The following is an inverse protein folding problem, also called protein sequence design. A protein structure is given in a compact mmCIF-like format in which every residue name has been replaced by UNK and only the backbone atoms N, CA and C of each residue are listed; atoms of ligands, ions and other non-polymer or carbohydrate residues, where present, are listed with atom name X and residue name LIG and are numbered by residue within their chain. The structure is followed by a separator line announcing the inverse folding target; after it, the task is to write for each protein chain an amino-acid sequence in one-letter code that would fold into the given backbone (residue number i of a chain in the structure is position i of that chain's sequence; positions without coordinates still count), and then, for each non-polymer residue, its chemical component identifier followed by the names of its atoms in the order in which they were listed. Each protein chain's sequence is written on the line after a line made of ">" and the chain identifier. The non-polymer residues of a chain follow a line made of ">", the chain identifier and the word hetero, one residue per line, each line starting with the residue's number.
data_IF_909140985412
#
_entry.id   IF_909140985412
#
_cell.length_a   1.000
_cell.length_b   1.000
_cell.length_c   1.000
_cell.angle_alpha   90.00
_cell.angle_beta   90.00
_cell.angle_gamma   90.00
#
_symmetry.space_group_name_H-M   'P 1'
#
loop_
_entity.id
_entity.type
_entity.pdbx_description
1 polymer ?
#
# COMPACT_ATOMS: atom_id res chain seq x y z
N UNK A 1 -35.02 10.32 -0.10
CA UNK A 1 -34.05 9.38 0.34
C UNK A 1 -32.43 9.64 0.10
N UNK A 2 -31.87 9.87 1.31
CA UNK A 2 -30.08 10.14 1.25
C UNK A 2 -29.37 9.03 0.11
N UNK A 3 -29.17 9.81 -0.53
CA UNK A 3 -27.79 8.68 -1.51
C UNK A 3 -27.09 7.60 -0.84
N UNK A 4 -27.10 6.91 -0.92
CA UNK A 4 -25.65 5.88 -0.01
C UNK A 4 -24.17 6.30 -0.21
N UNK A 5 -23.20 6.51 0.50
CA UNK A 5 -22.11 6.44 0.10
C UNK A 5 -21.28 5.48 -0.17
N UNK A 6 -21.81 3.94 0.72
CA UNK A 6 -20.97 2.76 -0.07
C UNK A 6 -22.01 2.40 -0.24
N UNK A 7 -22.34 1.33 -1.48
CA UNK A 7 -23.52 0.04 -1.80
C UNK A 7 -22.47 -0.98 -2.09
N UNK A 8 -22.85 -1.96 -1.49
CA UNK A 8 -22.45 -3.30 -2.46
C UNK A 8 -23.94 -4.07 -2.99
N UNK A 9 -24.10 -4.51 -4.25
CA UNK A 9 -25.20 -4.71 -5.18
C UNK A 9 -24.94 -6.35 -5.34
N UNK A 10 -25.11 -7.33 -5.02
CA UNK A 10 -25.61 -8.72 -5.11
C UNK A 10 -24.41 -9.43 -5.32
N UNK A 11 -23.23 -8.57 -4.15
CA UNK A 11 -21.59 -9.05 -4.18
C UNK A 11 -21.53 -10.22 -3.69
N UNK A 12 -20.81 -11.69 -4.65
CA UNK A 12 -20.70 -12.71 -4.33
C UNK A 12 -18.98 -13.46 -4.44
N UNK A 13 -18.19 -13.47 -3.36
CA UNK A 13 -17.25 -13.74 -3.33
C UNK A 13 -16.49 -14.74 -2.62
N UNK A 14 -15.77 -15.45 -3.38
CA UNK A 14 -14.69 -16.83 -3.26
C UNK A 14 -13.55 -16.74 -2.51
N UNK A 15 -13.53 -17.40 -1.46
CA UNK A 15 -11.44 -17.59 -1.45
C UNK A 15 -11.13 -18.92 -1.42
N UNK A 16 -10.47 -19.36 -2.05
CA UNK A 16 -10.10 -20.78 -2.82
C UNK A 16 -11.11 -21.25 -3.30
N UNK A 17 -11.63 -22.43 -2.49
CA UNK A 17 -12.80 -23.17 -2.65
C UNK A 17 -14.37 -22.89 -2.45
N UNK A 18 -14.00 -22.01 -1.08
CA UNK A 18 -14.98 -21.94 -0.40
C UNK A 18 -15.68 -20.41 -0.50
N UNK A 19 -17.08 -20.45 -0.99
CA UNK A 19 -18.11 -19.16 -1.07
C UNK A 19 -18.21 -18.73 -0.14
N UNK A 20 -17.49 -17.28 0.75
CA UNK A 20 -17.01 -16.56 1.65
C UNK A 20 -18.57 -15.78 1.81
N UNK A 21 -19.11 -14.62 0.57
CA UNK A 21 -20.10 -14.18 0.51
C UNK A 21 -20.65 -14.25 -0.89
N UNK A 22 -22.00 -14.36 -0.27
CA UNK A 22 -23.43 -14.97 -1.57
C UNK A 22 -24.14 -13.96 -1.43
N UNK A 23 -24.49 -13.44 -2.30
CA UNK A 23 -25.89 -11.74 -2.45
C UNK A 23 -25.73 -11.11 -1.84
N UNK A 24 -24.97 -10.48 -1.39
CA UNK A 24 -24.64 -9.66 -0.41
C UNK A 24 -24.60 -8.34 -1.22
N UNK A 25 -26.35 -7.47 -0.18
CA UNK A 25 -26.69 -6.49 -0.57
C UNK A 25 -26.81 -5.60 0.35
N UNK A 26 -26.11 -4.47 0.53
CA UNK A 26 -25.81 -3.56 1.88
C UNK A 26 -25.50 -1.77 1.33
N UNK A 27 -26.39 -0.87 1.48
CA UNK A 27 -26.34 0.61 1.71
C UNK A 27 -25.95 0.93 3.01
N UNK A 28 -24.80 1.85 3.07
CA UNK A 28 -24.64 2.81 3.48
C UNK A 28 -24.82 3.86 3.32
N UNK A 29 -25.80 5.02 4.05
CA UNK A 29 -26.06 6.13 3.82
C UNK A 29 -24.91 7.05 4.71
N UNK A 30 -25.19 8.38 4.87
CA UNK A 30 -24.64 9.43 5.53
C UNK A 30 -24.92 9.33 6.94
N UNK A 31 -23.87 9.27 7.90
CA UNK A 31 -24.25 9.21 9.06
C UNK A 31 -25.07 8.03 9.48
N UNK A 32 -24.51 6.84 9.22
CA UNK A 32 -24.90 5.62 9.49
C UNK A 32 -23.41 4.81 9.83
N UNK A 33 -24.07 4.47 11.01
CA UNK A 33 -22.82 3.58 11.59
C UNK A 33 -23.43 2.23 11.77
N UNK A 34 -23.09 1.05 10.66
CA UNK A 34 -23.48 -0.16 10.33
C UNK A 34 -22.36 -1.10 10.92
N UNK A 35 -22.45 -2.04 11.86
CA UNK A 35 -22.04 -3.06 12.82
C UNK A 35 -21.84 -4.26 12.26
N UNK A 36 -20.74 -4.88 11.90
CA UNK A 36 -21.08 -6.33 11.53
C UNK A 36 -21.23 -7.10 12.36
N UNK A 37 -22.10 -7.72 13.02
CA UNK A 37 -22.34 -8.43 14.68
C UNK A 37 -22.78 -9.97 14.18
N UNK A 38 -21.45 -10.47 13.42
CA UNK A 38 -21.36 -12.26 13.22
C UNK A 38 -20.50 -13.10 13.79
N UNK A 39 -20.92 -13.97 13.86
CA UNK A 39 -19.38 -15.15 14.26
C UNK A 39 -18.01 -15.16 13.55
N UNK A 40 -16.99 -15.26 14.32
CA UNK A 40 -15.65 -15.31 14.29
C UNK A 40 -16.18 -16.14 12.81
N UNK A 41 -15.27 -16.13 11.79
CA UNK A 41 -15.21 -16.69 10.58
C UNK A 41 -16.70 -16.37 9.33
N UNK A 42 -17.45 -15.31 9.63
CA UNK A 42 -18.91 -15.54 8.52
C UNK A 42 -18.37 -14.33 7.74
N UNK A 43 -17.27 -13.95 7.76
CA UNK A 43 -16.55 -12.78 6.31
C UNK A 43 -16.99 -11.41 6.70
N UNK A 44 -17.04 -11.28 7.84
CA UNK A 44 -16.92 -9.40 8.13
C UNK A 44 -15.29 -9.03 8.03
N UNK A 45 -14.54 -9.60 7.99
CA UNK A 45 -13.31 -8.96 7.12
C UNK A 45 -13.34 -8.92 5.75
N UNK A 46 -14.06 -9.75 4.85
CA UNK A 46 -14.04 -9.91 3.75
C UNK A 46 -15.16 -9.36 3.28
N UNK A 47 -15.92 -8.66 3.89
CA UNK A 47 -17.08 -7.75 3.62
C UNK A 47 -16.83 -6.21 3.72
N UNK A 48 -15.28 -5.74 4.54
CA UNK A 48 -14.62 -4.47 4.38
C UNK A 48 -13.06 -4.65 3.31
N UNK A 49 -13.29 -5.50 2.96
CA UNK A 49 -11.83 -5.79 2.03
C UNK A 49 -12.86 -5.85 0.58
N UNK A 50 -13.87 -6.51 0.42
CA UNK A 50 -14.64 -6.12 -0.79
C UNK A 50 -15.39 -4.73 -0.40
N UNK A 51 -16.23 -4.44 0.28
CA UNK A 51 -15.91 -2.77 0.36
C UNK A 51 -14.61 -1.71 0.14
N UNK A 52 -13.84 -1.66 0.30
CA UNK A 52 -12.29 -1.30 0.00
C UNK A 52 -12.25 -1.62 -1.55
N UNK A 53 -12.52 -2.06 -2.24
CA UNK A 53 -12.27 -3.33 -3.26
C UNK A 53 -10.83 -3.92 -3.48
N UNK A 54 -10.72 -4.47 -2.27
CA UNK A 54 -9.34 -5.56 -2.60
C UNK A 54 -9.34 -6.93 -2.86
N UNK A 55 -10.65 -7.44 -2.87
CA UNK A 55 -11.32 -8.41 -3.33
C UNK A 55 -12.02 -8.94 -4.89
N UNK A 56 -11.63 -9.46 -5.49
CA UNK A 56 -12.28 -9.32 -7.07
C UNK A 56 -13.35 -10.07 -6.50
N UNK A 57 -14.08 -9.76 -7.48
CA UNK A 57 -16.08 -10.02 -7.32
C UNK A 57 -16.23 -11.48 -8.28
N UNK A 58 -17.09 -12.34 -7.70
CA UNK A 58 -17.42 -13.18 -8.78
C UNK A 58 -18.96 -13.11 -9.09
N UNK A 59 -19.86 -12.14 -8.24
CA UNK A 59 -20.59 -11.83 -8.75
C UNK A 59 -21.11 -10.33 -8.27
N UNK A 60 -22.01 -8.99 -8.95
CA UNK A 60 -22.11 -8.15 -8.15
C UNK A 60 -21.36 -7.09 -8.30
N UNK A 61 -21.28 -5.71 -7.55
CA UNK A 61 -20.31 -4.23 -8.07
C UNK A 61 -20.54 -3.72 -6.88
N UNK A 62 -19.47 -3.48 -6.16
CA UNK A 62 -19.36 -1.84 -5.16
C UNK A 62 -19.35 -0.73 -5.75
N UNK A 63 -19.97 0.27 -5.14
CA UNK A 63 -19.88 1.54 -5.37
C UNK A 63 -19.67 2.18 -4.41
N UNK A 64 -18.45 3.65 -4.49
CA UNK A 64 -18.96 4.25 -3.51
C UNK A 64 -19.41 5.85 -4.61
N UNK A 65 -19.76 6.74 -3.44
CA UNK A 65 -20.72 7.84 -3.95
C UNK A 65 -21.47 7.39 -5.40
N UNK A 66 -22.21 6.33 -5.31
CA UNK A 66 -23.22 6.31 -6.34
C UNK A 66 -22.05 5.57 -7.97
N UNK A 67 -20.80 5.82 -7.61
CA UNK A 67 -19.69 5.15 -9.06
C UNK A 67 -19.25 3.83 -8.48
N UNK A 68 -18.88 2.52 -9.45
CA UNK A 68 -18.27 2.28 -9.71
C UNK A 68 -16.98 2.09 -8.95
N UNK A 69 -16.62 1.23 -7.92
CA UNK A 69 -15.24 1.18 -7.59
C UNK A 69 -14.57 -0.26 -8.02
N UNK A 70 -15.53 -1.45 -7.73
CA UNK A 70 -15.18 -2.87 -8.95
C UNK A 70 -16.24 -3.50 -9.31
N UNK A 71 -16.09 -4.33 -10.06
CA UNK A 71 -17.35 -4.66 -10.57
C UNK A 71 -17.06 -6.82 -10.98
N UNK A 72 -17.93 -7.61 -11.31
CA UNK A 72 -17.43 -8.27 -11.53
C UNK A 72 -17.03 -9.00 -12.98
N UNK A 73 -17.26 -8.23 -13.48
CA UNK A 73 -16.16 -8.25 -14.90
C UNK A 73 -14.55 -7.64 -15.00
N UNK A 74 -13.80 -7.08 -14.02
CA UNK A 74 -13.12 -7.18 -13.28
C UNK A 74 -12.35 -5.45 -13.30
N UNK A 75 -13.98 -4.80 -13.86
CA UNK A 75 -13.66 -3.22 -13.62
C UNK A 75 -13.10 -3.04 -12.72
N UNK A 76 -12.05 -1.84 -12.48
CA UNK A 76 -11.32 -1.19 -11.06
C UNK A 76 -11.39 0.21 -11.18
N UNK A 77 -12.06 1.11 -10.84
CA UNK A 77 -11.60 2.54 -10.87
C UNK A 77 -10.61 2.96 -9.56
N UNK A 78 -10.07 4.36 -9.67
CA UNK A 78 -9.74 5.11 -8.49
C UNK A 78 -11.13 5.83 -7.78
N UNK A 79 -10.93 5.44 -6.56
CA UNK A 79 -12.63 6.15 -6.10
C UNK A 79 -12.05 7.60 -6.15
N UNK A 80 -13.81 8.34 -6.32
CA UNK A 80 -13.37 10.06 -6.62
C UNK A 80 -13.66 10.48 -5.25
N UNK A 81 -14.11 9.84 -3.96
CA UNK A 81 -13.87 9.98 -2.63
C UNK A 81 -12.89 9.69 -1.80
N UNK A 82 -11.54 10.17 -1.32
CA UNK A 82 -10.88 9.18 -0.31
C UNK A 82 -12.02 8.90 0.89
N UNK A 83 -11.22 7.33 1.04
CA UNK A 83 -12.13 6.69 2.60
C UNK A 83 -11.11 6.49 3.38
N UNK A 84 -11.29 5.99 4.47
CA UNK A 84 -11.03 5.78 5.75
C UNK A 84 -10.80 4.20 5.84
N UNK A 85 -9.33 3.43 6.02
CA UNK A 85 -9.28 2.21 5.81
C UNK A 85 -8.30 1.47 6.99
N UNK A 86 -8.88 0.91 8.40
CA UNK A 86 -8.25 -0.08 9.02
C UNK A 86 -8.43 -1.55 8.52
N UNK A 87 -7.08 -1.94 8.37
CA UNK A 87 -7.16 -3.49 8.26
C UNK A 87 -7.17 -4.11 9.47
N UNK A 88 -7.57 -5.74 9.54
CA UNK A 88 -6.77 -6.60 10.61
C UNK A 88 -5.39 -6.75 11.15
N UNK A 89 -4.95 -6.89 10.07
CA UNK A 89 -3.49 -6.84 10.22
C UNK A 89 -2.64 -5.60 10.63
N UNK A 90 -3.06 -4.16 10.70
CA UNK A 90 -2.55 -3.07 10.96
C UNK A 90 -2.51 -2.14 9.48
N UNK A 91 -1.91 -2.50 8.85
CA UNK A 91 -1.40 -2.12 7.14
C UNK A 91 -0.40 -1.07 6.96
N UNK A 92 0.39 -1.35 8.31
CA UNK A 92 1.56 -0.50 8.77
C UNK A 92 2.77 -1.14 7.85
N UNK A 93 3.87 -0.65 7.72
CA UNK A 93 5.45 -0.97 7.58
C UNK A 93 5.90 -0.75 8.76
N UNK A 94 6.34 -1.46 9.39
CA UNK A 94 7.97 -1.47 10.67
C UNK A 94 9.02 -0.34 10.89
N UNK A 95 9.10 0.18 9.21
CA UNK A 95 9.67 1.02 9.36
C UNK A 95 9.70 2.61 8.99
N UNK A 96 8.49 2.91 8.66
CA UNK A 96 7.74 3.83 8.84
C UNK A 96 7.93 4.55 10.42
N UNK A 97 7.22 5.72 10.89
CA UNK A 97 7.53 6.65 11.74
C UNK A 97 5.92 6.29 12.05
N UNK A 98 5.31 6.73 13.71
CA UNK A 98 3.83 6.33 13.63
C UNK A 98 3.63 7.92 12.65
N UNK A 99 4.29 9.15 13.05
CA UNK A 99 3.59 10.53 12.31
C UNK A 99 3.54 10.48 10.75
N UNK A 100 4.68 9.27 10.13
CA UNK A 100 4.67 9.76 8.91
C UNK A 100 3.10 8.32 7.92
N UNK A 101 2.88 7.48 9.25
CA UNK A 101 1.79 6.53 8.97
C UNK A 101 0.48 7.29 8.46
N UNK A 102 0.27 8.18 9.63
CA UNK A 102 -0.80 9.32 9.82
C UNK A 102 -0.98 10.17 8.86
N UNK A 103 0.27 10.46 8.62
CA UNK A 103 0.09 11.66 7.40
C UNK A 103 -0.16 11.08 6.33
N UNK A 104 0.57 9.77 5.97
CA UNK A 104 0.21 9.19 4.85
C UNK A 104 -1.18 8.89 4.05
N UNK A 105 -2.21 8.51 5.95
CA UNK A 105 -3.64 8.57 5.39
C UNK A 105 -4.35 9.61 5.29
N UNK A 106 -4.02 10.27 5.52
CA UNK A 106 -4.41 12.45 5.67
C UNK A 106 -4.04 12.52 3.93
N UNK A 107 -3.19 12.59 3.55
CA UNK A 107 -2.60 12.71 2.33
C UNK A 107 -3.41 12.37 1.12
N UNK A 108 -3.45 10.74 1.62
CA UNK A 108 -4.40 10.03 0.43
C UNK A 108 -6.30 10.23 0.37
N UNK A 109 -6.15 10.84 1.74
CA UNK A 109 -7.71 11.68 2.01
C UNK A 109 -7.89 12.90 1.44
N UNK A 110 -6.90 14.10 0.54
CA UNK A 110 -6.70 14.72 -0.06
C UNK A 110 -6.54 15.87 0.85
N UNK A 111 -6.40 15.86 2.05
CA UNK A 111 -5.47 16.97 2.85
C UNK A 111 -5.46 16.29 4.51
N UNK A 112 -4.74 17.06 5.34
CA UNK A 112 -4.47 17.11 6.69
C UNK A 112 -5.06 17.59 7.85
N UNK A 113 -4.92 16.80 9.34
CA UNK A 113 -5.36 17.41 10.02
C UNK A 113 -4.53 17.40 11.28
N UNK A 114 -4.29 18.29 12.11
CA UNK A 114 -3.40 17.94 13.35
C UNK A 114 -3.27 17.03 13.98
N UNK A 115 -2.30 16.15 14.04
CA UNK A 115 -2.01 14.77 14.44
C UNK A 115 -1.75 14.76 15.90
N UNK A 116 -1.58 15.46 16.58
CA UNK A 116 -0.57 15.86 18.02
C UNK A 116 -1.74 15.38 18.63
N UNK A 117 -3.08 16.40 18.98
CA UNK A 117 -4.11 15.98 19.68
C UNK A 117 -4.68 14.54 19.55
N UNK A 118 -4.76 13.91 18.73
CA UNK A 118 -5.07 12.25 18.36
C UNK A 118 -4.33 11.93 18.92
N UNK A 119 -2.61 11.96 19.14
CA UNK A 119 -1.53 11.59 19.57
C UNK A 119 -1.73 11.38 21.16
N UNK A 120 -2.20 12.49 21.42
CA UNK A 120 -1.83 12.83 23.11
C UNK A 120 -3.40 12.46 23.66
N UNK A 121 -4.14 12.17 22.94
CA UNK A 121 -5.85 11.45 23.11
C UNK A 121 -5.73 10.21 23.84
N UNK A 122 -4.97 9.35 22.59
CA UNK A 122 -4.88 7.86 22.85
C UNK A 122 -3.43 7.29 23.04
N UNK A 123 -2.81 8.51 23.96
CA UNK A 123 -1.64 8.08 24.84
C UNK A 123 -0.19 7.77 23.33
N UNK A 124 0.14 8.32 22.60
CA UNK A 124 0.67 7.98 21.79
C UNK A 124 1.55 9.42 21.17
N UNK A 125 1.42 10.13 21.76
CA UNK A 125 2.27 11.71 21.47
C UNK A 125 4.00 11.50 21.92
N UNK A 126 4.12 10.64 22.69
CA UNK A 126 5.48 10.60 23.38
C UNK A 126 6.32 9.54 22.45
N UNK A 127 5.60 8.56 21.70
CA UNK A 127 5.91 7.65 20.81
C UNK A 127 5.69 8.64 19.26
N UNK A 128 5.40 9.55 18.84
CA UNK A 128 5.34 10.36 17.42
C UNK A 128 6.79 9.56 16.48
N UNK A 129 7.62 9.59 16.97
CA UNK A 129 8.72 10.03 15.92
C UNK A 129 9.31 8.73 15.90
N UNK A 130 8.54 7.46 17.00
CA UNK A 130 8.99 5.85 16.50
C UNK A 130 9.03 5.61 15.41
N UNK A 131 9.84 4.29 15.32
CA UNK A 131 9.07 3.89 14.39
C UNK A 131 8.18 2.43 14.96
N UNK A 132 7.44 2.11 13.93
CA UNK A 132 6.21 1.33 14.16
C UNK A 132 6.43 0.16 14.86
N UNK A 133 7.48 -0.27 14.57
CA UNK A 133 8.41 -1.89 14.65
C UNK A 133 8.81 -1.60 16.32
N UNK A 134 9.21 -0.89 16.26
CA UNK A 134 8.92 -0.01 18.18
C UNK A 134 7.85 -0.13 18.67
N UNK A 135 7.18 -0.23 18.32
CA UNK A 135 5.43 -0.29 19.33
C UNK A 135 5.26 -1.45 19.70
N UNK A 136 4.41 -1.63 21.13
CA UNK A 136 3.74 -2.83 21.20
C UNK A 136 2.74 -2.73 20.48
N UNK A 137 2.06 -4.32 20.17
CA UNK A 137 0.66 -4.33 19.58
C UNK A 137 -0.21 -4.40 19.50
N UNK A 138 -0.85 -3.56 20.99
CA UNK A 138 -1.84 -2.67 21.14
C UNK A 138 -1.30 -0.99 20.44
N UNK A 139 -0.07 -0.23 20.58
CA UNK A 139 -0.19 0.95 20.28
C UNK A 139 0.30 0.72 18.63
N UNK A 140 0.77 -0.12 18.23
CA UNK A 140 0.50 -0.54 16.29
C UNK A 140 -0.82 -0.28 16.33
N UNK A 141 -2.29 -0.74 16.74
CA UNK A 141 -3.36 -0.80 16.77
C UNK A 141 -3.52 0.23 16.67
N UNK A 142 -3.31 1.38 17.96
CA UNK A 142 -3.62 2.40 17.87
C UNK A 142 -3.54 3.14 16.63
N UNK A 143 -2.02 3.34 16.38
CA UNK A 143 -1.78 3.84 14.90
C UNK A 143 -2.79 3.18 13.72
N UNK A 144 -3.21 2.34 13.71
CA UNK A 144 -4.01 1.76 12.42
C UNK A 144 -5.55 2.21 12.69
N UNK A 145 -5.65 2.39 13.78
CA UNK A 145 -6.82 2.78 14.41
C UNK A 145 -7.21 4.25 13.45
N UNK A 146 -6.14 4.90 14.39
CA UNK A 146 -5.97 6.57 13.74
C UNK A 146 -6.05 6.67 12.35
N UNK A 147 -4.98 5.92 11.67
CA UNK A 147 -4.92 5.59 10.33
C UNK A 147 -6.63 5.54 9.53
N UNK A 148 -6.99 4.87 9.98
CA UNK A 148 -8.73 4.51 9.37
C UNK A 148 -9.84 6.02 9.59
N UNK A 149 -9.48 6.16 10.97
CA UNK A 149 -10.48 7.19 11.38
C UNK A 149 -10.37 8.84 11.34
N UNK A 150 -9.07 9.36 10.98
CA UNK A 150 -8.70 10.71 10.94
C UNK A 150 -8.90 10.96 9.51
N UNK A 151 -9.16 10.17 8.71
CA UNK A 151 -9.21 10.66 7.00
C UNK A 151 -10.93 11.34 7.05
N UNK A 152 -11.62 10.82 8.50
CA UNK A 152 -13.18 11.39 8.21
C UNK A 152 -13.25 12.39 9.11
N UNK A 153 -12.10 13.11 9.83
CA UNK A 153 -11.77 14.63 9.94
C UNK A 153 -11.53 15.94 9.10
N UNK A 154 -10.91 15.14 7.86
CA UNK A 154 -10.68 16.21 7.04
C UNK A 154 -11.68 16.33 5.87
N UNK A 155 -11.53 17.90 6.05
CA UNK A 155 -12.37 18.57 5.30
C UNK A 155 -14.52 18.50 5.70
N UNK A 156 -15.39 19.10 5.05
CA UNK A 156 -16.86 19.03 5.57
C UNK A 156 -17.15 18.06 4.73
N UNK A 157 -16.84 17.42 3.80
CA UNK A 157 -17.28 16.16 2.76
C UNK A 157 -17.65 15.34 3.71
N UNK A 158 -18.88 14.35 3.65
CA UNK A 158 -19.07 12.90 4.11
C UNK A 158 -18.01 11.93 3.65
N UNK A 159 -17.58 11.12 4.62
CA UNK A 159 -16.47 10.09 3.85
C UNK A 159 -17.08 8.78 4.71
N UNK A 160 -16.35 7.36 3.72
CA UNK A 160 -16.93 6.16 4.22
C UNK A 160 -15.63 6.15 4.55
N UNK A 161 -16.10 5.30 5.76
CA UNK A 161 -14.99 4.55 7.05
C UNK A 161 -15.02 3.02 7.41
N UNK A 162 -14.13 2.23 6.84
CA UNK A 162 -14.22 0.74 6.63
C UNK A 162 -13.02 0.32 7.70
N UNK A 163 -13.39 0.18 9.31
CA UNK A 163 -12.78 -0.40 9.90
C UNK A 163 -13.21 -1.94 10.61
N UNK A 164 -11.87 -2.48 10.15
CA UNK A 164 -12.07 -3.57 10.62
C UNK A 164 -10.84 -4.45 12.00
N UNK A 165 -12.30 -4.54 12.93
CA UNK A 165 -11.44 -4.59 14.23
C UNK A 165 -10.92 -3.55 14.93
N UNK A 166 -10.89 -2.73 14.76
CA UNK A 166 -10.26 -0.99 15.37
C UNK A 166 -9.74 -1.31 16.66
N UNK A 167 -10.80 -2.02 17.24
CA UNK A 167 -10.69 -2.25 19.25
C UNK A 167 -9.74 -3.22 19.57
N UNK A 168 -9.15 -4.07 18.40
CA UNK A 168 -8.34 -5.34 18.86
C UNK A 168 -7.04 -5.07 19.98
N UNK A 169 -6.84 -5.05 21.04
CA UNK A 169 -6.20 -5.06 21.62
C UNK A 169 -5.80 -3.87 22.23
N UNK A 170 -6.86 -2.56 22.54
CA UNK A 170 -6.90 -1.70 23.04
C UNK A 170 -7.16 -1.85 24.37
N UNK A 171 -7.17 -0.75 26.06
CA UNK A 171 -7.16 -0.82 27.01
C UNK A 171 -8.93 -0.43 26.65
N UNK A 172 -9.94 -0.63 28.34
CA UNK A 172 -10.95 0.13 28.00
C UNK A 172 -11.39 1.65 27.97
N UNK A 173 -10.46 2.47 28.81
CA UNK A 173 -10.76 3.61 28.26
C UNK A 173 -10.52 4.27 26.59
N UNK A 174 -9.36 3.99 26.04
CA UNK A 174 -9.04 3.77 24.80
C UNK A 174 -10.69 3.60 23.57
N UNK A 175 -10.98 2.36 24.52
CA UNK A 175 -12.11 1.66 23.64
C UNK A 175 -13.26 2.77 23.72
N UNK A 176 -13.49 3.33 25.16
CA UNK A 176 -14.31 4.53 25.30
C UNK A 176 -14.17 5.53 24.48
N UNK A 177 -12.92 6.03 24.53
CA UNK A 177 -12.37 7.52 23.47
C UNK A 177 -12.89 7.00 22.28
N UNK A 178 -12.69 5.56 21.62
CA UNK A 178 -13.18 5.48 20.38
C UNK A 178 -14.73 5.66 19.98
N UNK A 179 -15.27 5.22 21.20
CA UNK A 179 -16.95 5.39 20.55
C UNK A 179 -17.03 6.61 20.84
N UNK A 180 -16.76 7.08 21.54
CA UNK A 180 -16.85 9.21 21.23
C UNK A 180 -17.09 9.66 19.91
N UNK A 181 -15.16 9.23 19.28
CA UNK A 181 -14.84 9.41 18.13
C UNK A 181 -16.09 9.30 16.98
N UNK A 182 -16.09 7.69 17.30
CA UNK A 182 -17.21 7.76 16.09
C UNK A 182 -18.53 8.08 15.92
N UNK A 183 -18.66 8.67 17.04
CA UNK A 183 -20.50 9.27 17.24
C UNK A 183 -19.73 10.84 17.01
N UNK A 184 -18.48 11.52 16.97
CA UNK A 184 -18.20 12.82 16.29
C UNK A 184 -18.20 12.20 14.66
N UNK A 185 -17.60 11.21 14.21
CA UNK A 185 -17.68 11.27 12.73
C UNK A 185 -19.27 10.89 11.82
N UNK A 186 -19.87 10.36 12.81
CA UNK A 186 -21.46 9.88 12.59
C UNK A 186 -21.84 11.40 12.25
N UNK A 187 -22.17 12.27 13.76
CA UNK A 187 -22.58 13.64 13.59
C UNK A 187 -22.26 14.25 12.42
N UNK A 188 -20.71 14.38 12.09
CA UNK A 188 -20.52 15.26 10.61
C UNK A 188 -20.65 14.34 9.24
N UNK A 189 -21.28 13.83 9.31
CA UNK A 189 -22.13 12.45 8.36
C UNK A 189 -21.55 11.40 7.45
N UNK A 190 -20.54 10.99 8.55
CA UNK A 190 -19.26 10.04 7.70
C UNK A 190 -20.22 8.43 7.73
N UNK A 191 -20.29 7.95 6.59
CA UNK A 191 -20.53 6.39 6.46
C UNK A 191 -20.12 5.41 7.11
N UNK A 192 -20.18 4.91 8.08
CA UNK A 192 -19.24 3.94 9.22
C UNK A 192 -19.31 2.72 9.07
N UNK A 193 -18.54 1.49 8.20
CA UNK A 193 -18.94 -0.08 8.56
C UNK A 193 -18.22 -0.25 9.32
N UNK A 194 -18.07 -1.09 10.20
CA UNK A 194 -17.26 -1.22 11.29
C UNK A 194 -17.43 -3.21 12.00
N UNK A 195 -16.35 -4.03 11.55
CA UNK A 195 -16.55 -5.11 11.92
C UNK A 195 -15.88 -5.22 13.29
N UNK A 196 -16.36 -5.67 14.83
CA UNK A 196 -15.90 -6.09 16.01
C UNK A 196 -16.78 -6.94 16.27
N UNK A 197 -16.44 -7.38 17.92
CA UNK A 197 -16.86 -8.56 18.80
C UNK A 197 -17.40 -7.71 19.74
N UNK A 198 -16.23 -6.82 20.14
CA UNK A 198 -16.96 -6.26 21.26
C UNK A 198 -18.35 -5.24 21.43
N UNK A 199 -19.25 -6.01 22.63
CA UNK A 199 -20.70 -5.36 22.92
C UNK A 199 -20.49 -3.84 22.94
N UNK A 200 -19.53 -2.73 22.99
CA UNK A 200 -19.35 -1.57 23.67
C UNK A 200 -19.73 -0.96 21.92
N UNK A 201 -19.52 -1.43 20.52
CA UNK A 201 -19.70 -0.83 19.53
C UNK A 201 -21.47 -1.05 19.14
N UNK A 202 -22.36 -2.06 20.24
CA UNK A 202 -23.36 -1.78 19.70
C UNK A 202 -24.01 -0.85 20.04
N UNK A 203 -23.89 -0.11 21.54
CA UNK A 203 -24.92 1.49 21.65
C UNK A 203 -24.49 2.26 20.90
N UNK A 204 -23.53 2.26 20.50
CA UNK A 204 -23.12 3.60 19.20
C UNK A 204 -23.55 3.15 17.50
N UNK A 205 -23.28 1.76 17.57
CA UNK A 205 -24.19 1.36 16.28
C UNK A 205 -26.03 1.71 15.81
N UNK A 206 -25.77 2.41 14.59
CA UNK A 206 -27.25 2.92 14.09
C UNK A 206 -27.95 1.63 13.18
N UNK A 207 -27.18 0.45 13.02
CA UNK A 207 -27.98 -0.72 12.71
C UNK A 207 -26.40 -1.36 12.60
N UNK A 208 -27.60 -2.83 12.79
CA UNK A 208 -26.70 -4.50 12.50
C UNK A 208 -26.42 -5.12 11.19
N UNK A 209 -25.75 -5.51 10.56
CA UNK A 209 -25.63 -6.21 9.76
C UNK A 209 -25.45 -7.68 10.55
N UNK A 210 -26.25 -8.61 10.38
CA UNK A 210 -26.31 -9.88 10.74
C UNK A 210 -26.70 -10.94 9.38
N UNK A 211 -25.41 -11.86 8.59
CA UNK A 211 -25.68 -12.53 7.90
C UNK A 211 -25.75 -11.64 6.58
N UNK A 212 -27.18 -11.87 6.37
CA UNK A 212 -27.17 -11.06 4.64
C UNK A 212 -28.30 -9.81 4.91
N UNK A 213 -29.08 -9.57 6.20
CA UNK A 213 -30.11 -8.48 6.58
C UNK A 213 -29.66 -7.60 7.64
N UNK A 214 -29.67 -6.62 7.25
CA UNK A 214 -29.27 -5.28 7.69
C UNK A 214 -30.80 -4.33 8.31
N UNK A 215 -30.66 -4.25 10.01
CA UNK A 215 -31.75 -4.52 10.75
C UNK A 215 -31.22 -2.69 11.78
N UNK A 216 -32.37 -1.99 11.52
CA UNK A 216 -32.00 -0.78 12.63
C UNK A 216 -31.96 -1.35 14.02
N UNK A 217 -30.84 -0.97 14.86
CA UNK A 217 -30.97 -1.20 16.15
C UNK A 217 -31.15 -0.27 16.97
N UNK A 218 -32.29 -1.14 17.94
CA UNK A 218 -32.98 0.09 19.22
C UNK A 218 -32.30 0.10 20.56
N UNK A 219 -31.38 -0.99 20.30
CA UNK A 219 -30.47 -0.33 21.34
C UNK A 219 -29.54 0.85 21.42
N UNK A 220 -29.68 1.44 19.91
CA UNK A 220 -29.07 2.98 19.49
C UNK A 220 -29.01 4.00 20.61
N UNK A 221 -28.20 4.33 21.05
CA UNK A 221 -27.94 5.43 21.92
C UNK A 221 -27.52 7.05 21.20
N UNK A 222 -28.26 7.94 21.04
CA UNK A 222 -28.13 9.21 20.36
C UNK A 222 -27.10 9.83 21.18
N UNK A 223 -26.70 10.35 21.25
CA UNK A 223 -25.45 11.19 22.12
C UNK A 223 -25.40 12.22 21.16
N UNK A 224 -25.80 13.64 21.98
CA UNK A 224 -26.00 14.63 22.01
C UNK A 224 -24.25 15.70 21.69
N UNK A 225 -23.74 15.21 20.78
CA UNK A 225 -22.21 15.57 20.64
C UNK A 225 -21.57 16.60 19.80
N UNK A 226 -20.70 17.76 20.27
CA UNK A 226 -20.64 18.76 19.12
C UNK A 226 -20.27 18.33 18.75
N UNK A 227 -20.03 19.03 17.33
CA UNK A 227 -20.13 18.85 15.78
C UNK A 227 -18.51 20.04 16.08
N UNK A 228 -17.21 19.32 16.17
CA UNK A 228 -16.07 20.11 16.02
C UNK A 228 -15.43 20.48 14.90
N UNK A 229 -15.77 21.64 14.60
CA UNK A 229 -15.07 22.00 12.99
C UNK A 229 -13.40 22.19 13.24
N UNK A 230 -12.88 20.76 13.16
CA UNK A 230 -11.37 20.89 12.80
C UNK A 230 -10.75 21.76 11.68
N UNK A 231 -9.95 22.45 11.44
CA UNK A 231 -9.14 22.93 10.57
C UNK A 231 -8.41 22.11 10.11
N UNK A 232 -8.88 21.84 8.53
CA UNK A 232 -7.96 21.12 7.84
C UNK A 232 -7.16 22.10 6.36
N UNK A 233 -6.06 21.43 6.01
CA UNK A 233 -5.75 22.03 4.77
C UNK A 233 -5.51 21.04 3.84
N UNK A 234 -5.85 21.67 2.46
CA UNK A 234 -5.49 20.83 1.69
C UNK A 234 -4.06 20.74 1.18
N UNK A 235 -3.95 19.22 0.72
CA UNK A 235 -2.53 18.78 0.77
C UNK A 235 -2.65 17.78 -1.05
N UNK A 236 -1.71 18.52 -1.81
CA UNK A 236 -1.31 17.60 -2.84
C UNK A 236 -0.09 17.09 -3.21
N UNK A 237 0.08 16.15 -2.73
CA UNK A 237 1.53 15.46 -2.63
C UNK A 237 1.52 14.19 -3.16
N UNK A 238 2.39 13.66 -4.14
CA UNK A 238 2.75 11.89 -4.09
C UNK A 238 3.01 11.41 -2.90
N UNK A 239 2.36 10.77 -1.71
CA UNK A 239 2.37 10.46 -0.78
C UNK A 239 3.23 8.82 -1.15
N UNK A 240 2.30 8.24 -1.70
CA UNK A 240 3.21 7.20 -2.46
C UNK A 240 4.45 7.20 -2.90
N UNK A 241 5.48 8.63 -3.48
CA UNK A 241 6.82 8.66 -4.15
C UNK A 241 7.53 8.85 -2.71
N UNK A 242 6.66 9.64 -1.83
CA UNK A 242 7.52 10.41 -0.39
C UNK A 242 7.77 9.48 0.16
N UNK A 243 7.21 8.86 0.41
CA UNK A 243 7.29 6.98 1.14
C UNK A 243 8.20 6.46 0.71
N UNK A 244 8.13 5.92 -0.28
CA UNK A 244 9.16 5.18 -0.99
C UNK A 244 10.68 5.94 -0.69
N UNK A 245 10.58 6.79 -1.17
CA UNK A 245 11.80 8.25 -1.22
C UNK A 245 12.40 7.95 0.27
N UNK A 246 11.38 8.18 1.61
CA UNK A 246 11.71 8.08 3.54
C UNK A 246 12.34 6.54 3.51
N UNK A 247 11.52 5.55 3.29
CA UNK A 247 12.05 3.92 3.45
C UNK A 247 13.03 3.74 3.18
N UNK A 248 13.27 4.42 1.91
CA UNK A 248 14.24 3.59 1.03
C UNK A 248 15.67 4.30 1.80
N UNK A 249 15.83 5.84 1.53
CA UNK A 249 16.56 6.41 2.31
C UNK A 249 17.19 5.87 4.14
N UNK A 250 16.20 5.39 4.55
CA UNK A 250 16.13 5.19 5.90
C UNK A 250 16.83 3.50 6.02
N UNK A 251 16.33 2.66 5.46
CA UNK A 251 16.64 1.46 5.15
C UNK A 251 17.77 1.17 4.01
N UNK A 252 18.33 2.21 3.59
CA UNK A 252 18.67 1.44 2.27
C UNK A 252 19.08 0.18 1.03
N UNK A 253 17.86 -0.13 1.24
CA UNK A 253 16.86 -1.79 1.47
C UNK A 253 17.54 -1.73 -0.50
N UNK A 254 17.37 -0.86 -1.15
CA UNK A 254 17.69 -1.11 -3.10
C UNK A 254 19.30 -1.68 -3.16
N UNK A 255 19.92 -0.40 -1.58
CA UNK A 255 21.62 -0.77 -1.97
C UNK A 255 21.79 -2.36 -1.35
N UNK A 256 21.31 -2.24 -0.19
CA UNK A 256 21.21 -3.37 0.48
C UNK A 256 21.28 -4.79 -0.34
N UNK A 257 20.22 -4.87 -0.93
CA UNK A 257 19.69 -6.55 -1.78
C UNK A 257 20.06 -5.73 -3.43
N UNK A 258 19.74 -4.71 -4.12
CA UNK A 258 20.36 -4.78 -5.51
C UNK A 258 22.02 -4.50 -5.50
N UNK A 259 22.46 -3.72 -4.95
CA UNK A 259 23.68 -3.57 -4.61
C UNK A 259 24.64 -4.95 -4.47
N UNK A 260 24.11 -5.57 -3.94
CA UNK A 260 24.95 -7.10 -3.57
C UNK A 260 24.78 -7.72 -4.69
N UNK A 261 23.96 -7.85 -5.52
CA UNK A 261 23.90 -8.29 -6.82
C UNK A 261 24.79 -7.91 -7.83
N UNK A 262 24.58 -6.74 -7.50
CA UNK A 262 25.46 -5.66 -8.92
C UNK A 262 26.76 -5.58 -8.54
N UNK A 263 27.25 -5.45 -7.08
CA UNK A 263 28.65 -5.55 -6.60
C UNK A 263 29.27 -7.22 -6.62
N UNK A 264 28.31 -8.02 -6.71
CA UNK A 264 28.97 -9.45 -6.80
C UNK A 264 28.92 -10.04 -8.16
N UNK A 265 28.26 -9.33 -9.11
CA UNK A 265 28.48 -9.46 -10.35
C UNK A 265 29.98 -8.38 -11.13
N UNK A 266 29.88 -7.30 -10.50
CA UNK A 266 31.28 -6.56 -10.89
C UNK A 266 32.33 -6.97 -10.31
N UNK A 267 32.30 -7.78 -9.23
CA UNK A 267 33.55 -8.53 -8.30
C UNK A 267 33.84 -9.84 -9.39
N UNK A 268 33.04 -10.25 -10.19
CA UNK A 268 33.34 -11.70 -10.81
C UNK A 268 33.56 -11.20 -12.27
N UNK A 269 33.37 -10.06 -12.92
CA UNK A 269 33.95 -9.71 -13.75
C UNK A 269 35.22 -9.28 -13.65
N UNK A 270 35.51 -8.33 -12.81
CA UNK A 270 36.97 -7.80 -12.81
C UNK A 270 38.13 -8.77 -12.35
N UNK A 271 37.44 -10.11 -11.64
CA UNK A 271 38.34 -11.42 -11.32
C UNK A 271 38.42 -12.02 -12.68
N UNK A 272 37.60 -12.36 -13.42
CA UNK A 272 37.16 -13.36 -14.43
C UNK A 272 38.31 -12.49 -16.03
N UNK A 273 37.81 -11.54 -16.18
CA UNK A 273 37.94 -10.59 -17.64
C UNK A 273 39.45 -10.23 -17.77
N UNK A 274 40.44 -10.26 -18.15
CA UNK A 274 41.41 -9.26 -18.40
C UNK A 274 41.08 -7.91 -18.88
N UNK A 275 41.34 -6.64 -17.98
CA UNK A 275 41.33 -5.50 -18.70
C UNK A 275 41.88 -5.30 -20.15
N UNK A 276 43.09 -5.63 -20.32
CA UNK A 276 43.74 -5.37 -21.60
C UNK A 276 43.32 -6.40 -22.56
N UNK A 277 42.65 -7.28 -22.52
CA UNK A 277 41.87 -8.33 -23.42
C UNK A 277 40.17 -7.62 -24.10
N UNK A 278 39.76 -6.22 -23.23
CA UNK A 278 38.35 -5.42 -23.51
C UNK A 278 38.74 -4.58 -25.08
N UNK A 279 38.49 -5.32 -26.23
CA UNK A 279 38.44 -3.82 -27.15
C UNK A 279 37.21 -3.48 -26.75
N UNK A 280 37.08 -2.18 -26.94
CA UNK A 280 36.23 -1.03 -26.66
C UNK A 280 35.10 -1.43 -28.28
N UNK A 281 35.43 -1.70 -29.36
CA UNK A 281 34.87 -1.28 -30.55
C UNK A 281 33.96 -2.87 -30.31
N UNK A 282 34.11 -3.61 -29.81
CA UNK A 282 33.25 -5.14 -29.73
C UNK A 282 31.96 -4.95 -29.00
N UNK A 283 31.20 -5.65 -29.14
CA UNK A 283 29.38 -5.71 -28.30
C UNK A 283 29.69 -6.73 -26.69
N UNK A 284 31.21 -7.35 -26.94
CA UNK A 284 31.47 -7.76 -25.62
C UNK A 284 31.42 -6.46 -24.59
N UNK A 285 32.10 -5.42 -24.73
CA UNK A 285 32.87 -4.27 -24.06
C UNK A 285 30.85 -3.63 -23.40
N UNK A 286 29.87 -3.69 -24.14
CA UNK A 286 28.85 -2.75 -24.07
C UNK A 286 28.07 -3.43 -22.95
N UNK A 287 27.74 -5.52 -23.49
CA UNK A 287 27.51 -6.07 -22.37
C UNK A 287 28.34 -6.04 -21.03
N UNK A 288 29.01 -6.20 -21.44
CA UNK A 288 29.88 -6.03 -19.42
C UNK A 288 30.24 -4.76 -19.15
N UNK A 289 30.12 -3.57 -19.46
CA UNK A 289 30.03 -2.21 -18.94
C UNK A 289 28.19 -1.86 -18.19
N UNK A 290 27.35 -2.72 -18.83
CA UNK A 290 25.93 -2.79 -18.52
C UNK A 290 25.67 -4.13 -17.27
N UNK A 291 26.42 -5.42 -17.74
CA UNK A 291 25.80 -6.45 -17.05
C UNK A 291 25.63 -6.40 -15.33
N UNK A 292 26.51 -5.58 -14.29
CA UNK A 292 26.60 -5.26 -13.12
C UNK A 292 24.87 -4.55 -12.94
N UNK A 293 24.63 -3.62 -13.63
CA UNK A 293 23.70 -2.45 -13.48
C UNK A 293 22.00 -3.60 -13.92
N UNK A 294 22.86 -4.38 -14.69
CA UNK A 294 21.06 -5.60 -15.05
C UNK A 294 21.02 -6.36 -13.88
N UNK A 295 22.19 -6.75 -13.46
CA UNK A 295 22.35 -8.32 -12.36
C UNK A 295 20.93 -7.06 -11.32
N UNK A 296 21.71 -5.73 -10.66
CA UNK A 296 21.14 -5.20 -9.25
C UNK A 296 19.54 -5.29 -9.58
N UNK A 297 19.55 -4.82 -11.01
CA UNK A 297 17.83 -4.68 -11.92
C UNK A 297 16.74 -5.86 -11.37
N UNK A 298 17.70 -6.68 -11.92
CA UNK A 298 16.82 -8.16 -12.26
C UNK A 298 16.41 -8.76 -10.18
N UNK A 299 17.07 -8.13 -9.23
CA UNK A 299 16.61 -8.37 -7.88
C UNK A 299 14.93 -7.69 -7.80
N UNK A 300 14.56 -6.35 -8.40
CA UNK A 300 13.28 -5.94 -8.55
C UNK A 300 13.11 -5.13 -7.55
N UNK A 301 12.48 -4.47 -7.04
CA UNK A 301 11.67 -3.68 -6.57
C UNK A 301 11.65 -3.91 -4.23
N UNK A 302 12.41 -3.69 -4.31
CA UNK A 302 12.61 -4.13 -2.94
C UNK A 302 11.73 -3.03 -1.89
N UNK A 303 10.37 -2.42 -1.84
CA UNK A 303 9.67 -1.79 -1.37
C UNK A 303 8.29 -2.88 -1.56
N UNK A 304 8.28 -3.27 -2.71
CA UNK A 304 7.44 -4.22 -2.55
C UNK A 304 7.20 -5.65 -1.16
N UNK A 305 8.51 -6.07 -0.94
CA UNK A 305 8.86 -7.02 -0.19
C UNK A 305 8.72 -6.47 1.29
N UNK A 306 9.20 -4.87 1.61
CA UNK A 306 8.45 -4.30 2.63
C UNK A 306 7.54 -4.14 3.08
N UNK A 307 6.42 -3.76 1.69
CA UNK A 307 4.89 -3.39 1.45
C UNK A 307 4.27 -4.83 1.94
N UNK A 308 4.80 -5.93 1.97
CA UNK A 308 3.58 -6.85 2.32
C UNK A 308 3.87 -7.42 3.88
N UNK A 309 4.59 -6.75 4.97
CA UNK A 309 4.45 -6.20 6.25
C UNK A 309 3.54 -6.20 6.54
N UNK A 310 2.71 -6.61 7.52
CA UNK A 310 1.36 -6.22 8.40
C UNK A 310 0.05 -6.14 6.98
N UNK A 311 0.24 -6.47 5.58
CA UNK A 311 -0.97 -6.19 4.59
C UNK A 311 -0.86 -4.55 4.51
N UNK A 312 0.34 -3.54 4.42
CA UNK A 312 0.52 -2.91 4.01
C UNK A 312 0.74 -2.39 2.68
N UNK A 313 0.55 -3.25 1.81
CA UNK A 313 1.00 -3.58 -0.04
C UNK A 313 -0.45 -3.50 -0.40
N UNK A 314 -1.17 -4.28 0.58
CA UNK A 314 -3.19 -4.11 0.26
C UNK A 314 -3.93 -3.15 0.71
N UNK A 315 -3.32 -2.25 1.78
CA UNK A 315 -3.76 -1.02 2.84
C UNK A 315 -3.04 0.01 1.60
N UNK A 316 -2.45 0.07 0.51
CA UNK A 316 -1.99 0.95 -0.26
C UNK A 316 -2.67 0.85 -1.63
N UNK A 317 -3.05 -0.65 -2.21
CA UNK A 317 -3.38 -0.70 -2.82
C UNK A 317 -5.23 -0.45 -2.74
N UNK A 318 -5.85 -0.53 -1.87
CA UNK A 318 -7.20 -0.16 -1.14
C UNK A 318 -7.35 1.23 -2.09
N UNK A 319 -6.60 2.37 -1.59
CA UNK A 319 -6.87 4.00 -1.92
C UNK A 319 -6.46 4.27 -3.75
N UNK A 320 -5.63 3.27 -4.30
CA UNK A 320 -5.57 3.04 -5.89
C UNK A 320 -5.22 4.63 -6.30
N UNK A 321 -3.82 5.19 -5.41
CA UNK A 321 -3.24 6.11 -5.34
C UNK A 321 -2.18 6.35 -5.78
N UNK A 322 -1.25 5.01 -6.67
CA UNK A 322 -0.01 4.59 -6.56
C UNK A 322 0.25 3.53 -5.53
N UNK A 323 1.78 3.27 -5.13
CA UNK A 323 2.60 2.05 -4.32
C UNK A 323 3.52 2.86 -3.97
N UNK A 324 4.02 3.08 -3.10
CA UNK A 324 5.26 3.19 -2.41
C UNK A 324 6.52 2.38 -3.76
N UNK A 325 7.56 3.33 -3.56
CA UNK A 325 8.53 2.42 -4.65
C UNK A 325 10.17 2.66 -4.90
N UNK A 326 11.00 2.08 -5.35
CA UNK A 326 12.34 3.13 -4.69
C UNK A 326 13.14 3.22 -6.20
N UNK A 327 12.53 3.60 -7.34
CA UNK A 327 13.28 3.91 -8.68
C UNK A 327 14.15 4.63 -8.79
N UNK A 328 14.41 6.06 -7.81
CA UNK A 328 15.38 6.80 -7.82
C UNK A 328 17.10 6.14 -7.39
N UNK A 329 16.89 5.44 -6.00
CA UNK A 329 17.72 4.56 -5.82
C UNK A 329 18.24 3.66 -6.85
N UNK A 330 17.31 2.87 -7.34
CA UNK A 330 17.94 1.83 -8.66
C UNK A 330 18.34 2.66 -9.83
N UNK A 331 18.02 4.14 -10.09
CA UNK A 331 18.56 4.76 -10.96
C UNK A 331 20.02 5.24 -10.60
N UNK A 332 19.98 5.92 -9.37
CA UNK A 332 21.63 5.73 -8.88
C UNK A 332 22.52 4.66 -8.80
N UNK A 333 21.94 3.89 -8.32
CA UNK A 333 22.75 2.31 -8.20
C UNK A 333 23.13 2.31 -9.26
N UNK A 334 22.42 1.87 -10.30
CA UNK A 334 22.66 1.65 -11.94
C UNK A 334 23.69 2.12 -12.74
N UNK A 335 23.41 3.47 -12.33
CA UNK A 335 24.45 4.46 -12.91
C UNK A 335 26.14 4.37 -12.49
N UNK A 336 25.70 3.63 -10.65
CA UNK A 336 27.25 4.13 -10.06
C UNK A 336 27.54 2.39 -10.25
N UNK A 337 27.16 1.70 -10.34
CA UNK A 337 27.84 0.27 -10.89
C UNK A 337 28.00 0.55 -12.59
N UNK A 338 27.48 0.82 -13.87
CA UNK A 338 28.15 1.08 -14.68
C UNK A 338 29.64 2.01 -14.86
N UNK A 339 29.52 3.26 -13.83
CA UNK A 339 30.84 3.98 -13.89
C UNK A 339 32.11 3.07 -13.03
N UNK A 340 31.34 1.86 -12.35
CA UNK A 340 32.53 1.44 -11.29
C UNK A 340 32.57 0.55 -12.63
N UNK A 341 32.06 -0.71 -13.19
CA UNK A 341 32.66 -1.27 -14.47
C UNK A 341 33.59 -0.64 -15.55
N UNK A 342 33.02 0.78 -15.77
CA UNK A 342 33.93 1.51 -16.90
C UNK A 342 35.12 1.61 -16.19
N UNK A 343 35.58 2.25 -14.82
CA UNK A 343 36.83 2.47 -14.23
C UNK A 343 37.37 0.97 -13.81
N UNK A 344 37.01 0.38 -13.53
CA UNK A 344 37.37 -1.12 -13.08
C UNK A 344 38.54 -1.36 -14.26
N UNK A 345 38.16 -1.41 -15.64
CA UNK A 345 38.64 -1.88 -16.59
C UNK A 345 39.60 -0.81 -17.41
N UNK A 346 39.25 0.29 -16.85
CA UNK A 346 40.79 1.57 -17.24
C UNK A 346 40.15 2.54 -18.31
N UNK A 347 38.50 2.23 -18.61
CA UNK A 347 38.42 3.30 -20.03
C UNK A 347 37.34 4.32 -18.91
N UNK A 348 37.82 5.45 -19.98
CA UNK A 348 36.82 6.56 -18.99
C UNK A 348 35.26 6.63 -19.52
N UNK A 349 34.90 7.61 -18.49
CA UNK A 349 33.29 7.28 -17.80
C UNK A 349 32.69 8.07 -19.62
N UNK A 350 31.75 7.00 -20.11
CA UNK A 350 30.92 7.33 -21.14
C UNK A 350 29.63 7.96 -20.03
N UNK A 351 29.25 8.94 -20.56
CA UNK A 351 27.96 9.66 -19.76
C UNK A 351 27.09 9.10 -20.39
N UNK A 352 26.69 8.85 -21.72
CA UNK A 352 25.70 7.99 -22.42
C UNK A 352 25.39 6.56 -21.79
N UNK A 353 26.62 5.92 -21.91
CA UNK A 353 26.66 4.52 -21.18
C UNK A 353 26.06 4.43 -19.49
N UNK A 354 26.05 5.85 -18.81
CA UNK A 354 26.07 5.78 -17.57
C UNK A 354 24.62 6.15 -17.14
N UNK A 355 23.83 6.69 -18.70
CA UNK A 355 22.43 7.06 -18.39
C UNK A 355 21.90 5.82 -18.57
N UNK A 356 22.05 5.07 -20.09
CA UNK A 356 21.54 3.60 -20.22
C UNK A 356 22.05 2.83 -18.99
N UNK A 357 22.81 2.60 -18.05
CA UNK A 357 23.07 1.45 -16.90
C UNK A 357 22.16 2.29 -15.98
N UNK A 358 21.36 3.23 -15.84
CA UNK A 358 20.63 3.61 -14.43
C UNK A 358 19.06 3.34 -15.51
N UNK A 359 18.93 3.61 -16.30
CA UNK A 359 17.40 3.49 -17.20
C UNK A 359 17.21 1.91 -17.11
N UNK A 360 18.28 1.53 -17.45
CA UNK A 360 18.04 -0.28 -17.71
C UNK A 360 18.14 -1.30 -15.84
N UNK A 361 18.52 -0.66 -15.02
CA UNK A 361 18.09 -1.17 -13.61
C UNK A 361 16.79 -0.24 -13.21
N UNK A 362 15.93 0.48 -13.77
CA UNK A 362 14.94 1.04 -13.42
C UNK A 362 14.14 0.09 -14.32
N UNK A 363 13.84 0.03 -15.35
CA UNK A 363 12.96 -0.58 -16.51
C UNK A 363 13.03 -2.07 -16.21
N UNK A 364 14.28 -2.73 -15.68
CA UNK A 364 14.32 -4.13 -15.18
C UNK A 364 13.37 -3.69 -13.87
N UNK A 365 13.76 -3.10 -12.87
CA UNK A 365 13.13 -3.31 -11.87
C UNK A 365 11.53 -3.57 -11.62
N UNK A 366 11.17 -2.15 -12.72
CA UNK A 366 9.65 -2.28 -13.56
C UNK A 366 9.31 -3.54 -13.57
N UNK A 367 9.44 -4.03 -14.32
CA UNK A 367 8.88 -5.33 -15.10
C UNK A 367 8.93 -6.58 -13.80
N UNK A 368 10.18 -7.01 -13.28
CA UNK A 368 9.95 -7.45 -12.46
C UNK A 368 9.17 -7.24 -11.05
N UNK A 369 8.58 -6.08 -10.57
CA UNK A 369 7.95 -5.45 -10.07
C UNK A 369 6.39 -5.51 -10.62
N UNK A 370 5.96 -5.66 -11.80
CA UNK A 370 4.61 -5.72 -12.38
C UNK A 370 4.41 -7.41 -11.95
N UNK A 371 5.51 -7.88 -12.89
CA UNK A 371 5.33 -9.70 -12.32
C UNK A 371 5.17 -9.90 -10.96
N UNK A 372 5.68 -9.25 -10.07
CA UNK A 372 5.56 -9.37 -8.48
C UNK A 372 4.04 -9.07 -8.12
N UNK A 373 3.92 -7.64 -8.50
CA UNK A 373 2.03 -7.07 -8.15
C UNK A 373 1.25 -8.11 -9.24
N UNK A 374 1.36 -8.35 -10.24
CA UNK A 374 0.30 -9.41 -10.81
C UNK A 374 0.55 -10.72 -10.30
N UNK A 375 1.12 -11.66 -9.68
CA UNK A 375 1.23 -12.52 -9.22
C UNK A 375 0.95 -12.75 -7.56
N UNK A 376 0.70 -11.51 -7.14
CA UNK A 376 0.19 -11.05 -5.61
C UNK A 376 -0.99 -11.16 -5.50
N UNK A 377 -2.13 -11.19 -6.62
CA UNK A 377 -3.13 -11.72 -6.46
C UNK A 377 -3.66 -13.04 -6.50
N UNK A 378 -2.33 -14.63 -6.88
CA UNK A 378 -2.81 -15.68 -6.60
C UNK A 378 -3.16 -16.28 -5.27
N UNK A 379 -3.53 -17.21 -5.65
CA UNK A 379 -3.74 -18.10 -4.41
C UNK A 379 -2.78 -18.27 -3.05
N UNK A 380 -1.63 -18.09 -3.67
CA UNK A 380 -0.68 -18.21 -3.18
C UNK A 380 0.95 -17.47 -3.59
N UNK A 381 0.13 -16.05 -2.29
CA UNK A 381 1.50 -14.82 -2.93
C UNK A 381 2.64 -15.35 -3.55
N UNK A 382 3.84 -15.04 -3.47
CA UNK A 382 5.13 -15.48 -3.34
C UNK A 382 5.60 -16.66 -3.80
N UNK A 383 4.39 -17.55 -4.04
CA UNK A 383 5.15 -19.26 -5.29
C UNK A 383 5.73 -18.82 -5.71
N UNK A 384 7.32 -18.99 -6.00
CA UNK A 384 8.63 -19.31 -6.72
C UNK A 384 8.88 -18.65 -8.06
N UNK A 385 7.36 -18.71 -8.39
CA UNK A 385 7.15 -18.49 -10.17
C UNK A 385 7.54 -17.00 -10.65
N UNK A 386 7.59 -16.19 -10.01
CA UNK A 386 8.05 -14.74 -10.56
C UNK A 386 9.49 -14.78 -10.44
N UNK A 387 10.32 -15.36 -9.70
CA UNK A 387 11.77 -15.29 -10.08
C UNK A 387 12.01 -16.44 -10.76
N UNK A 388 11.71 -17.37 -11.20
CA UNK A 388 12.25 -18.33 -12.32
C UNK A 388 11.59 -17.70 -13.51
N UNK A 389 10.65 -16.39 -13.97
CA UNK A 389 10.81 -15.97 -15.13
C UNK A 389 11.31 -14.66 -15.41
N UNK A 390 12.38 -14.38 -14.34
CA UNK A 390 12.68 -13.24 -14.63
C UNK A 390 14.19 -13.54 -15.58
N UNK A 391 14.47 -14.48 -16.27
CA UNK A 391 15.87 -14.83 -17.03
C UNK A 391 15.48 -14.63 -18.01
N UNK A 392 13.63 -14.26 -18.47
CA UNK A 392 13.20 -14.16 -19.87
C UNK A 392 13.66 -12.39 -20.22
N UNK A 393 14.07 -11.91 -19.78
CA UNK A 393 14.63 -10.42 -19.79
C UNK A 393 16.30 -10.36 -20.34
N UNK A 394 16.94 -11.48 -20.13
CA UNK A 394 17.78 -11.51 -20.81
C UNK A 394 18.02 -11.18 -22.64
N UNK A 395 16.96 -11.55 -22.81
CA UNK A 395 16.96 -10.91 -24.51
C UNK A 395 16.49 -10.08 -24.86
N UNK A 396 15.91 -9.59 -23.97
CA UNK A 396 15.53 -7.65 -24.32
C UNK A 396 17.08 -6.94 -23.67
N UNK A 397 17.84 -7.50 -22.76
CA UNK A 397 19.01 -7.50 -22.22
C UNK A 397 20.31 -7.34 -23.39
N UNK A 398 20.27 -8.32 -24.09
CA UNK A 398 21.03 -8.72 -25.59
C UNK A 398 21.01 -7.94 -26.65
N UNK A 399 19.78 -7.65 -26.66
CA UNK A 399 18.66 -6.49 -27.96
C UNK A 399 19.52 -4.97 -27.56
N UNK A 400 19.65 -4.94 -26.26
CA UNK A 400 20.41 -3.18 -26.04
C UNK A 400 21.34 -2.92 -26.61
N UNK A 401 22.00 -4.43 -25.15
CA UNK A 401 23.90 -4.66 -25.75
C UNK A 401 24.19 -4.35 -27.78
N UNK A 402 23.55 -5.18 -28.06
CA UNK A 402 23.92 -5.24 -29.51
C UNK A 402 23.87 -3.69 -30.07
N UNK A 403 22.33 -2.86 -29.70
CA UNK A 403 22.26 -1.79 -30.39
C UNK A 403 22.51 -0.45 -30.44
N UNK A 404 24.01 -0.62 -28.39
CA UNK A 404 24.54 0.05 -28.32
C UNK A 404 25.84 -0.03 -29.21
N UNK A 405 25.72 -1.67 -29.82
CA UNK A 405 27.44 -1.44 -30.18
C UNK A 405 27.18 -0.97 -31.70
N UNK A 406 25.73 -1.44 -32.18
CA UNK A 406 25.66 -1.02 -33.53
C UNK A 406 25.28 0.91 -33.81
N UNK A 407 25.23 1.36 -32.46
CA UNK A 407 25.18 2.44 -32.68
C UNK A 407 26.40 3.46 -32.44
N UNK A 408 27.34 2.77 -32.16
CA UNK A 408 28.64 3.29 -32.02
C UNK A 408 29.07 4.58 -30.98
N UNK A 409 28.21 4.08 -29.98
CA UNK A 409 27.80 4.93 -28.65
C UNK A 409 28.93 4.19 -27.34
N UNK A 410 29.57 3.44 -28.28
CA UNK A 410 31.12 3.47 -27.46
C UNK A 410 32.51 3.74 -27.93
#
# INVERSE_FOLDING_TARGET
>A
MSEALLSLNGVSVRRGSSMVLNDVSLDVTSGQLVLLKDKNGAGKSTIIEVASGLLPLEKGEVLHNGEVLIDATGRSKRPKSAFGLTLQSDGCVGSLRVEEHLLNALDLSGGRVDVDPWLERYNLAHRKHDLIAHLSGGQRRKVAMLAGMLPGFVGQVPRILLLDEPAAGLDAASRTLLVEDLHKLRNRGNAILLASHHTDFTACATHLLTGNTMETNEAFEESKGVTDNMKSSSHKNNPAFRTGFLLNQRTLSTVASNGIAGFLTLGILLALIDASAVDSSLMQASGLFLSAAFAAGLVGDNMVSMLHEHRALDWWKAHRQGIPNSYIHGLLLGSGLTALTQLGFDVAISWPLLAIGGLLTISTMVMVRWMDLATSRLARPRAAFTRILTPILILPFALLVQWITDSGLL
#
